data_IF_002139789972
#
_entry.id   IF_002139789972
#
_cell.length_a   1.000
_cell.length_b   1.000
_cell.length_c   1.000
_cell.angle_alpha   90.00
_cell.angle_beta   90.00
_cell.angle_gamma   90.00
#
_symmetry.space_group_name_H-M   'P 1'
#
loop_
_entity.id
_entity.type
_entity.pdbx_description
1 polymer ?
#
# COMPACT_ATOMS: atom_id res chain seq x y z
N UNK A 1 18.06 22.36 -30.52
CA UNK A 1 18.48 22.82 -29.24
C UNK A 1 17.27 22.87 -28.40
N UNK A 2 16.81 22.20 -27.67
CA UNK A 2 15.38 21.66 -26.92
C UNK A 2 15.69 22.29 -25.40
N UNK A 3 14.52 23.54 -25.58
CA UNK A 3 14.57 24.15 -24.34
C UNK A 3 14.44 23.42 -23.05
N UNK A 4 15.19 23.39 -22.13
CA UNK A 4 15.03 22.18 -21.26
C UNK A 4 13.84 22.87 -19.89
N UNK A 5 12.67 22.88 -20.24
CA UNK A 5 11.35 22.13 -19.64
C UNK A 5 11.44 20.82 -18.62
N UNK A 6 11.28 20.85 -17.42
CA UNK A 6 11.02 20.15 -16.57
C UNK A 6 10.07 18.97 -16.79
N UNK A 7 9.92 18.04 -16.40
CA UNK A 7 8.75 16.52 -16.59
C UNK A 7 7.20 17.40 -16.31
N UNK A 8 6.29 17.94 -17.36
CA UNK A 8 5.00 18.57 -17.31
C UNK A 8 4.56 17.25 -15.97
N UNK A 9 3.58 17.14 -15.23
CA UNK A 9 2.99 16.61 -14.32
C UNK A 9 1.70 16.89 -14.03
N UNK A 10 0.81 16.07 -14.19
CA UNK A 10 -0.38 15.97 -13.79
C UNK A 10 -0.80 14.61 -12.28
N UNK A 11 -1.05 15.23 -11.53
CA UNK A 11 -1.18 14.33 -10.38
C UNK A 11 -3.09 14.34 -10.47
N UNK A 12 -3.39 12.88 -10.28
CA UNK A 12 -5.00 12.86 -10.46
C UNK A 12 -5.17 11.64 -9.01
N UNK A 13 -6.14 13.16 -8.50
CA UNK A 13 -6.65 12.52 -6.99
C UNK A 13 -7.78 13.51 -6.65
N UNK A 14 -8.67 12.75 -6.17
CA UNK A 14 -9.89 13.21 -5.51
C UNK A 14 -9.88 14.12 -3.82
N UNK A 15 -8.47 13.99 -3.74
CA UNK A 15 -7.78 13.90 -2.04
C UNK A 15 -6.59 14.53 -1.92
N UNK A 16 -6.43 15.26 -2.94
CA UNK A 16 -4.86 16.32 -3.18
C UNK A 16 -4.07 16.73 -2.20
N UNK A 17 -4.85 17.51 -1.16
CA UNK A 17 -4.29 18.21 -0.08
C UNK A 17 -4.39 17.29 1.13
N UNK A 18 -4.33 15.71 1.00
CA UNK A 18 -4.09 15.19 2.07
C UNK A 18 -2.32 14.87 2.22
N UNK A 19 -1.98 14.50 0.39
CA UNK A 19 -0.21 14.26 0.46
C UNK A 19 0.42 15.58 -0.37
N UNK A 20 -0.32 17.05 -0.19
CA UNK A 20 0.44 17.69 -0.87
C UNK A 20 0.32 18.60 -0.25
N UNK A 21 -0.07 18.65 0.99
CA UNK A 21 0.28 19.85 1.69
C UNK A 21 1.31 19.23 2.84
N UNK A 22 2.01 17.99 3.13
CA UNK A 22 3.08 17.73 4.24
C UNK A 22 4.07 17.69 2.97
N UNK A 23 3.57 17.64 1.96
CA UNK A 23 5.22 17.26 0.54
C UNK A 23 5.17 18.91 -0.20
N UNK A 24 4.49 20.10 0.30
CA UNK A 24 4.89 21.12 -0.26
C UNK A 24 6.13 21.54 -0.36
N UNK A 25 6.96 21.84 0.46
CA UNK A 25 8.03 22.38 0.71
C UNK A 25 9.20 21.36 -0.29
N UNK A 26 9.06 19.88 -0.40
CA UNK A 26 10.01 19.04 -1.76
C UNK A 26 9.38 19.09 -3.00
N UNK A 27 8.02 19.78 -2.80
CA UNK A 27 7.95 19.88 -4.29
C UNK A 27 7.47 20.90 -5.09
N UNK A 28 7.78 21.94 -4.37
CA UNK A 28 7.61 23.33 -5.00
C UNK A 28 8.57 24.12 -6.42
N UNK A 29 9.15 23.11 -6.41
CA UNK A 29 10.18 23.27 -7.64
C UNK A 29 9.63 22.31 -9.04
N UNK A 30 8.53 21.64 -8.71
CA UNK A 30 7.58 20.64 -9.73
C UNK A 30 6.37 21.84 -10.25
N UNK A 31 6.47 21.85 -11.56
CA UNK A 31 4.88 22.06 -12.17
C UNK A 31 4.45 21.36 -12.57
N UNK A 32 3.15 20.81 -11.83
CA UNK A 32 1.97 20.08 -11.35
C UNK A 32 0.66 21.15 -11.62
N UNK A 33 -0.14 19.98 -12.20
CA UNK A 33 -1.72 20.33 -12.67
C UNK A 33 -2.58 19.15 -11.97
N UNK A 34 -3.39 19.41 -10.64
CA UNK A 34 -4.26 18.79 -10.25
C UNK A 34 -5.58 18.37 -11.09
N UNK A 35 -5.96 17.08 -11.18
CA UNK A 35 -7.45 16.85 -11.44
C UNK A 35 -7.93 16.02 -10.92
N UNK A 36 -9.04 16.48 -9.68
CA UNK A 36 -9.65 15.60 -8.72
C UNK A 36 -11.37 15.16 -9.22
N UNK A 37 -11.63 15.04 -10.68
CA UNK A 37 -13.10 14.72 -10.95
C UNK A 37 -12.29 13.55 -12.03
N UNK A 38 -12.88 12.45 -11.65
CA UNK A 38 -12.50 11.56 -13.53
C UNK A 38 -13.36 11.21 -14.00
N UNK A 39 -13.76 12.33 -14.05
CA UNK A 39 -14.84 12.71 -15.86
C UNK A 39 -13.89 13.86 -16.28
N UNK A 40 -13.08 14.87 -15.58
CA UNK A 40 -12.08 15.52 -16.15
C UNK A 40 -10.89 15.23 -16.81
N UNK A 41 -10.33 13.62 -16.18
CA UNK A 41 -9.17 13.42 -16.84
C UNK A 41 -8.56 13.51 -18.81
N UNK A 42 -9.92 12.84 -19.03
CA UNK A 42 -9.37 13.22 -20.38
C UNK A 42 -8.91 14.77 -21.37
N UNK A 43 -9.81 15.62 -20.83
CA UNK A 43 -9.59 17.08 -21.21
C UNK A 43 -8.48 17.50 -20.13
N UNK A 44 -8.09 17.27 -19.10
CA UNK A 44 -6.85 17.54 -18.56
C UNK A 44 -5.68 16.68 -19.06
N UNK A 45 -5.75 15.86 -19.45
CA UNK A 45 -4.53 15.11 -20.22
C UNK A 45 -3.99 15.69 -21.37
N UNK A 46 -4.96 15.94 -22.17
CA UNK A 46 -5.04 16.90 -23.32
C UNK A 46 -4.43 17.86 -23.35
N UNK A 47 -4.99 19.04 -22.07
CA UNK A 47 -4.69 20.34 -22.02
C UNK A 47 -3.16 20.29 -21.21
N UNK A 48 -2.43 19.29 -20.58
CA UNK A 48 -1.62 19.18 -19.60
C UNK A 48 -0.84 18.63 -20.66
N UNK A 49 -1.15 18.18 -21.71
CA UNK A 49 0.18 16.77 -22.39
C UNK A 49 1.11 16.64 -21.36
N UNK A 50 1.05 15.76 -20.11
CA UNK A 50 1.88 15.70 -19.42
C UNK A 50 2.92 14.38 -19.96
N UNK A 51 4.19 14.12 -19.14
CA UNK A 51 4.94 12.88 -19.16
C UNK A 51 5.02 12.15 -18.09
N UNK A 52 4.92 12.59 -16.95
CA UNK A 52 4.43 12.08 -15.67
C UNK A 52 3.36 12.32 -15.01
N UNK A 53 2.54 11.01 -14.37
CA UNK A 53 1.67 11.15 -13.68
C UNK A 53 1.40 10.39 -12.88
N UNK A 54 1.05 11.49 -11.78
CA UNK A 54 0.89 10.72 -10.25
C UNK A 54 -0.50 9.75 -10.01
N UNK A 55 -0.76 8.98 -9.70
CA UNK A 55 -1.92 8.30 -9.19
C UNK A 55 -2.19 8.29 -8.12
N UNK A 56 -3.03 8.95 -7.16
CA UNK A 56 -3.30 8.46 -6.11
C UNK A 56 -5.31 9.00 -5.69
N UNK A 57 -5.85 7.32 -6.15
CA UNK A 57 -6.97 7.56 -5.75
C UNK A 57 -7.76 7.83 -4.58
N UNK A 58 -8.19 8.47 -4.11
CA UNK A 58 -9.54 8.04 -3.03
C UNK A 58 -10.48 7.25 -2.92
N UNK A 59 -11.37 7.47 -1.98
CA UNK A 59 -12.60 6.98 -2.27
C UNK A 59 -13.65 6.91 -3.33
N UNK A 60 -13.84 8.68 -3.90
CA UNK A 60 -14.21 8.78 -4.65
C UNK A 60 -13.96 8.74 -6.10
N UNK A 61 -12.46 8.01 -6.34
CA UNK A 61 -12.00 8.22 -7.95
C UNK A 61 -12.47 6.77 -8.51
N UNK A 62 -13.31 7.04 -9.40
CA UNK A 62 -13.31 5.70 -10.30
C UNK A 62 -12.08 5.11 -10.93
N UNK A 63 -11.75 3.97 -10.57
CA UNK A 63 -10.66 3.28 -10.92
C UNK A 63 -10.53 2.97 -12.29
N UNK A 64 -11.19 2.73 -12.96
CA UNK A 64 -11.84 2.41 -14.37
C UNK A 64 -11.45 3.78 -15.24
N UNK A 65 -12.39 4.71 -14.86
CA UNK A 65 -11.20 6.23 -15.64
C UNK A 65 -10.07 6.65 -15.63
N UNK A 66 -9.00 6.06 -14.39
CA UNK A 66 -7.65 5.45 -14.79
C UNK A 66 -6.62 5.21 -15.71
N UNK A 67 -7.60 4.31 -16.00
CA UNK A 67 -6.90 3.10 -17.18
C UNK A 67 -6.09 4.07 -18.56
N UNK A 68 -7.32 5.67 -19.05
CA UNK A 68 -6.25 6.03 -19.92
C UNK A 68 -5.28 6.93 -20.09
N UNK A 69 -5.29 7.01 -18.35
CA UNK A 69 -3.41 7.68 -18.28
C UNK A 69 -2.02 7.14 -18.88
N UNK A 70 -2.23 5.71 -19.36
CA UNK A 70 -1.62 4.72 -19.39
C UNK A 70 -1.63 4.86 -21.25
N UNK A 71 -2.68 4.94 -21.66
CA UNK A 71 -2.86 5.07 -22.84
C UNK A 71 -2.59 6.47 -23.42
N UNK A 72 -2.36 7.38 -22.93
CA UNK A 72 -2.60 9.17 -23.71
C UNK A 72 -0.85 9.08 -23.83
N UNK A 73 -0.58 9.96 -24.85
CA UNK A 73 0.52 9.27 -26.21
C UNK A 73 1.96 10.26 -25.62
N UNK A 74 1.42 11.10 -24.59
CA UNK A 74 2.91 12.05 -24.12
C UNK A 74 3.22 11.18 -22.88
N UNK A 75 2.45 10.04 -22.15
CA UNK A 75 2.90 9.61 -20.75
C UNK A 75 3.77 8.78 -20.46
N UNK A 76 5.02 8.86 -20.21
CA UNK A 76 6.12 7.93 -20.11
C UNK A 76 6.26 7.47 -18.50
N UNK A 77 5.83 8.03 -17.73
CA UNK A 77 6.08 7.59 -16.46
C UNK A 77 4.52 7.94 -15.89
N UNK A 78 4.48 6.23 -14.98
CA UNK A 78 2.70 6.34 -13.90
C UNK A 78 3.85 5.74 -12.52
N UNK A 79 3.45 7.00 -11.85
CA UNK A 79 3.38 6.59 -10.15
C UNK A 79 2.39 6.40 -9.32
N UNK A 80 1.81 5.35 -9.15
CA UNK A 80 0.89 4.94 -8.23
C UNK A 80 1.12 4.76 -6.72
N UNK A 81 0.07 5.69 -6.00
CA UNK A 81 0.78 5.67 -4.29
C UNK A 81 -0.27 4.09 -4.08
N UNK A 82 -0.95 3.69 -4.60
CA UNK A 82 -1.05 2.09 -3.90
C UNK A 82 -0.30 1.43 -4.53
N UNK A 83 -0.19 0.27 -4.13
CA UNK A 83 0.39 -1.13 -4.17
C UNK A 83 -0.02 -1.75 -5.16
N UNK A 84 -1.32 -1.78 -5.98
CA UNK A 84 -2.24 -2.70 -6.73
C UNK A 84 -2.29 -1.66 -8.08
N UNK A 85 -1.83 -2.19 -9.06
CA UNK A 85 -2.09 -1.55 -10.37
C UNK A 85 -2.99 -2.01 -11.47
N UNK A 86 -3.87 -2.98 -10.79
CA UNK A 86 -4.79 -3.71 -11.88
C UNK A 86 -5.80 -2.50 -12.20
N UNK A 87 -6.06 -1.43 -12.04
CA UNK A 87 -6.61 -0.50 -12.78
C UNK A 87 -6.15 -0.20 -13.75
N UNK A 88 -4.99 -0.19 -13.98
CA UNK A 88 -3.99 0.59 -14.83
C UNK A 88 -3.55 -0.65 -15.89
N UNK A 89 -3.87 -1.86 -15.92
CA UNK A 89 -3.45 -2.87 -17.17
C UNK A 89 -4.78 -2.92 -17.83
N UNK A 90 -4.15 -3.03 -18.89
CA UNK A 90 -2.86 -3.60 -19.60
C UNK A 90 -2.04 -2.13 -19.97
N UNK A 91 -0.93 -2.71 -19.92
CA UNK A 91 0.04 -1.18 -20.79
C UNK A 91 1.08 -1.42 -21.17
N UNK A 92 1.70 -1.01 -22.51
CA UNK A 92 2.91 -1.53 -22.91
C UNK A 92 4.07 -1.21 -22.26
N UNK A 93 4.59 -1.89 -21.44
CA UNK A 93 5.90 -1.47 -20.85
C UNK A 93 6.63 -0.37 -21.46
N UNK A 94 7.29 -1.22 -23.17
CA UNK A 94 8.20 -0.69 -23.48
C UNK A 94 7.44 0.94 -23.84
N UNK A 95 6.59 1.32 -24.11
CA UNK A 95 6.67 2.71 -23.77
C UNK A 95 6.38 3.67 -22.24
N UNK A 96 5.68 2.41 -21.10
CA UNK A 96 5.13 3.18 -20.31
C UNK A 96 5.46 2.92 -18.79
N UNK A 97 6.46 3.16 -18.33
CA UNK A 97 7.33 2.76 -17.13
C UNK A 97 5.62 3.03 -16.22
N UNK A 98 5.16 1.89 -15.38
CA UNK A 98 4.71 2.12 -14.15
C UNK A 98 5.33 1.60 -12.82
N UNK A 99 4.86 2.79 -11.90
CA UNK A 99 5.90 2.30 -10.45
C UNK A 99 4.45 2.45 -9.54
N UNK A 100 4.75 1.69 -8.55
CA UNK A 100 3.68 1.93 -7.01
C UNK A 100 4.36 1.78 -6.08
N UNK A 101 3.36 1.95 -5.05
CA UNK A 101 3.81 1.78 -3.44
C UNK A 101 3.84 0.57 -2.90
N UNK A 102 4.13 -0.82 -3.47
CA UNK A 102 3.92 -1.80 -2.68
C UNK A 102 5.49 -2.08 -1.58
N UNK A 103 4.77 -2.23 0.04
CA UNK A 103 5.87 -2.19 0.64
C UNK A 103 5.91 -1.09 1.83
N UNK A 104 5.38 -0.11 0.88
CA UNK A 104 5.55 1.76 2.05
C UNK A 104 4.59 1.02 3.22
N UNK A 105 3.86 0.57 3.33
CA UNK A 105 2.46 -0.02 4.20
C UNK A 105 2.95 -1.25 5.32
N UNK A 106 4.13 -1.94 4.94
CA UNK A 106 4.22 -3.46 5.33
C UNK A 106 4.55 -3.32 6.82
N UNK A 107 5.05 -2.65 7.21
CA UNK A 107 5.74 -2.38 8.56
C UNK A 107 4.11 -2.07 9.08
N UNK A 108 3.57 -0.74 8.99
CA UNK A 108 2.32 -0.63 9.75
C UNK A 108 1.23 -2.25 9.30
N UNK A 109 0.90 -2.47 8.60
CA UNK A 109 0.02 -3.82 8.48
C UNK A 109 0.33 -4.66 9.16
N UNK A 110 1.84 -5.30 9.30
CA UNK A 110 2.60 -6.44 10.36
C UNK A 110 2.54 -5.89 11.65
N UNK A 111 2.62 -4.59 11.84
CA UNK A 111 2.18 -4.29 13.36
C UNK A 111 0.79 -4.12 14.13
N UNK A 112 -0.34 -4.06 13.10
CA UNK A 112 -1.64 -4.09 12.92
C UNK A 112 -1.75 -6.04 13.29
N UNK A 113 -1.34 -6.46 12.07
CA UNK A 113 -1.49 -7.79 12.57
C UNK A 113 -1.09 -8.34 13.38
N UNK A 114 0.13 -8.27 14.08
CA UNK A 114 0.51 -8.69 15.36
C UNK A 114 -0.30 -8.48 16.62
N UNK A 115 -0.81 -6.67 16.85
CA UNK A 115 -1.56 -6.37 17.75
C UNK A 115 -2.76 -7.27 17.86
N UNK A 116 -3.27 -7.29 16.74
CA UNK A 116 -4.60 -7.98 16.92
C UNK A 116 -4.14 -9.61 16.83
N UNK A 117 -3.35 -9.98 16.67
CA UNK A 117 -3.01 -11.74 17.07
C UNK A 117 -2.83 -11.38 18.39
N UNK A 118 -1.98 -10.85 19.65
CA UNK A 118 -1.69 -10.55 20.63
C UNK A 118 -3.28 -10.50 21.43
N UNK A 119 -4.08 -9.50 20.98
CA UNK A 119 -5.56 -9.19 21.72
C UNK A 119 -5.99 -10.60 21.66
N UNK A 120 -6.12 -11.02 20.72
CA UNK A 120 -6.90 -12.61 20.44
C UNK A 120 -5.88 -13.43 21.30
N UNK A 121 -4.60 -13.48 21.60
CA UNK A 121 -4.44 -14.32 22.38
C UNK A 121 -4.61 -14.19 23.57
N UNK A 122 -4.55 -13.14 24.16
CA UNK A 122 -5.24 -12.81 25.72
C UNK A 122 -6.60 -13.22 25.67
N UNK A 123 -7.17 -12.56 24.68
CA UNK A 123 -8.69 -12.83 24.79
C UNK A 123 -9.16 -11.41 25.20
N UNK A 124 -8.59 -10.61 24.46
CA UNK A 124 -9.17 -9.11 24.95
C UNK A 124 -10.61 -8.88 25.26
N UNK A 125 -11.57 -9.53 23.32
CA UNK A 125 -12.65 -8.92 23.06
C UNK A 125 -13.52 -9.84 24.38
N UNK A 126 -13.26 -10.69 25.47
CA UNK A 126 -13.75 -11.28 26.23
C UNK A 126 -13.78 -10.81 27.48
N UNK A 127 -12.32 -10.26 27.80
CA UNK A 127 -12.05 -9.17 28.80
C UNK A 127 -12.92 -7.97 28.99
N UNK A 128 -12.95 -7.24 27.87
CA UNK A 128 -13.90 -6.28 27.70
C UNK A 128 -15.08 -6.12 27.51
N UNK A 129 -15.57 -7.41 27.18
CA UNK A 129 -17.06 -7.67 27.43
C UNK A 129 -17.64 -7.82 28.84
N UNK A 130 -16.64 -8.69 29.84
CA UNK A 130 -16.84 -8.73 31.31
C UNK A 130 -16.74 -7.56 31.99
N UNK A 131 -15.70 -6.27 31.35
CA UNK A 131 -15.74 -5.05 31.89
C UNK A 131 -16.89 -4.39 31.78
N UNK A 132 -17.86 -4.04 30.77
CA UNK A 132 -18.96 -3.88 30.50
C UNK A 132 -20.04 -4.04 31.69
N UNK A 133 -19.94 -5.68 31.60
CA UNK A 133 -21.23 -6.43 32.78
C UNK A 133 -20.54 -6.20 34.07
N UNK A 134 -19.64 -5.13 34.10
CA UNK A 134 -18.79 -5.22 35.86
C UNK A 134 -18.55 -6.40 36.51
N UNK A 135 -17.99 -7.20 35.68
CA UNK A 135 -17.54 -8.91 36.09
C UNK A 135 -16.66 -8.87 36.04
N UNK A 136 -15.97 -9.38 37.33
CA UNK A 136 -14.75 -10.09 37.59
C UNK A 136 -14.41 -11.76 37.19
N UNK A 137 -14.51 -12.06 36.46
CA UNK A 137 -14.15 -13.94 36.16
C UNK A 137 -12.70 -13.61 35.69
N UNK A 138 -12.03 -14.25 36.94
CA UNK A 138 -10.51 -14.52 36.46
C UNK A 138 -10.22 -15.63 34.85
N UNK A 139 -9.54 -15.02 33.82
CA UNK A 139 -9.24 -15.58 32.31
C UNK A 139 -7.57 -15.99 32.48
N UNK A 140 -7.24 -17.48 32.32
CA UNK A 140 -5.99 -17.72 31.72
C UNK A 140 -5.73 -17.52 30.38
N UNK A 141 -4.79 -17.03 29.77
CA UNK A 141 -4.04 -17.50 28.72
C UNK A 141 -2.54 -17.82 28.51
N UNK A 142 -2.09 -18.13 28.12
CA UNK A 142 -0.45 -18.50 27.87
C UNK A 142 0.20 -17.20 27.04
N UNK A 143 1.89 -17.19 27.22
CA UNK A 143 2.33 -16.81 26.30
C UNK A 143 2.31 -16.97 24.68
N UNK A 144 2.82 -16.02 23.66
CA UNK A 144 2.61 -15.85 22.51
C UNK A 144 3.99 -16.41 22.12
N UNK A 145 4.58 -16.53 23.20
CA UNK A 145 5.90 -17.43 22.46
C UNK A 145 5.91 -18.97 22.69
N UNK A 146 6.75 -19.39 21.68
CA UNK A 146 6.66 -20.93 21.33
C UNK A 146 5.32 -21.52 20.60
N UNK A 147 4.21 -20.87 20.33
CA UNK A 147 3.17 -20.66 19.26
C UNK A 147 3.68 -20.72 17.87
N UNK A 148 2.79 -21.32 17.28
CA UNK A 148 3.30 -21.63 15.42
C UNK A 148 2.21 -20.49 15.00
N UNK A 149 2.63 -19.47 14.23
CA UNK A 149 2.02 -18.85 13.17
C UNK A 149 1.66 -19.16 11.86
N UNK A 150 0.93 -19.75 11.49
CA UNK A 150 1.13 -20.08 9.04
C UNK A 150 0.79 -18.32 8.93
N UNK A 151 2.21 -18.08 7.89
CA UNK A 151 1.82 -16.93 6.66
C UNK A 151 1.28 -17.44 5.53
N UNK A 152 0.67 -17.30 4.91
CA UNK A 152 0.09 -17.79 3.48
C UNK A 152 0.25 -16.20 2.66
N UNK A 153 1.28 -16.40 2.12
CA UNK A 153 1.84 -15.47 0.97
C UNK A 153 3.44 -14.56 2.00
N UNK A 154 4.54 -14.46 1.32
CA UNK A 154 5.75 -13.82 2.05
C UNK A 154 6.24 -12.76 1.06
N UNK A 155 5.31 -11.68 0.39
CA UNK A 155 5.24 -10.55 0.29
C UNK A 155 5.69 -9.74 0.89
N UNK A 156 5.78 -8.28 0.69
CA UNK A 156 6.45 -7.55 1.71
C UNK A 156 5.72 -7.22 3.20
N UNK A 157 4.31 -7.76 3.38
CA UNK A 157 3.71 -7.56 4.41
C UNK A 157 3.90 -8.81 5.05
N UNK A 158 4.03 -10.16 4.72
CA UNK A 158 3.96 -11.28 5.11
C UNK A 158 5.66 -11.46 5.66
N UNK A 159 6.43 -11.07 4.94
CA UNK A 159 8.03 -11.32 5.50
C UNK A 159 7.86 -10.07 7.16
N UNK A 160 7.24 -8.74 6.71
CA UNK A 160 7.54 -8.11 8.06
C UNK A 160 6.55 -8.35 9.21
N UNK A 161 5.73 -9.26 8.77
CA UNK A 161 4.90 -10.42 9.85
C UNK A 161 5.83 -11.03 10.47
N UNK A 162 6.55 -12.53 9.50
CA UNK A 162 7.44 -12.99 10.19
C UNK A 162 8.71 -12.74 10.89
N UNK A 163 9.24 -11.63 10.55
CA UNK A 163 10.33 -10.58 11.82
C UNK A 163 9.79 -10.33 12.50
N UNK A 164 8.64 -10.08 12.79
CA UNK A 164 8.06 -9.57 14.57
C UNK A 164 7.68 -10.58 15.13
N UNK A 165 7.11 -11.75 14.33
CA UNK A 165 6.45 -12.84 14.76
C UNK A 165 8.12 -13.88 15.66
N UNK A 166 8.85 -13.71 15.14
CA UNK A 166 10.07 -14.25 15.34
C UNK A 166 10.83 -13.15 16.36
N UNK A 167 10.75 -12.24 16.56
CA UNK A 167 11.03 -11.32 17.94
C UNK A 167 10.29 -11.56 18.69
N UNK A 168 9.13 -11.93 18.57
CA UNK A 168 7.98 -12.45 20.31
C UNK A 168 7.96 -14.12 20.28
N UNK A 169 9.18 -14.81 19.68
CA UNK A 169 9.37 -15.52 20.14
C UNK A 169 8.54 -17.08 19.71
N UNK A 170 7.71 -16.60 18.36
CA UNK A 170 7.11 -17.70 17.34
C UNK A 170 7.71 -18.73 16.90
N UNK A 171 6.87 -19.86 16.07
CA UNK A 171 7.44 -20.93 15.24
C UNK A 171 6.77 -20.22 14.26
N UNK A 172 7.69 -20.32 12.81
CA UNK A 172 6.80 -19.39 11.85
C UNK A 172 6.84 -20.42 10.72
N UNK A 173 5.55 -20.72 9.82
CA UNK A 173 5.26 -21.45 8.73
C UNK A 173 5.44 -20.45 7.95
N UNK A 174 5.66 -20.48 6.75
CA UNK A 174 5.87 -19.27 5.77
C UNK A 174 5.30 -20.28 3.92
N UNK A 175 4.43 -19.88 3.69
CA UNK A 175 3.42 -20.73 2.30
C UNK A 175 3.74 -19.83 1.53
N UNK A 176 3.84 -20.04 0.02
CA UNK A 176 4.54 -19.01 -1.17
C UNK A 176 4.93 -19.86 -2.47
N UNK A 177 4.48 -19.35 -3.59
CA UNK A 177 4.49 -20.40 -4.73
C UNK A 177 5.91 -20.60 -5.43
N UNK A 178 6.77 -20.02 -5.14
CA UNK A 178 8.12 -20.13 -5.41
C UNK A 178 8.69 -20.11 -3.87
N UNK A 179 9.71 -21.36 -3.85
CA UNK A 179 10.70 -21.77 -2.83
C UNK A 179 11.48 -20.88 -2.68
N UNK A 180 12.12 -20.14 -1.90
CA UNK A 180 12.93 -19.09 -1.88
C UNK A 180 13.44 -19.09 -0.21
N UNK A 181 14.49 -19.29 -0.07
CA UNK A 181 14.63 -18.70 1.46
C UNK A 181 14.29 -17.52 1.83
N UNK A 182 13.53 -17.33 3.03
CA UNK A 182 13.31 -16.10 3.50
C UNK A 182 13.59 -16.04 5.41
N UNK A 183 14.22 -15.05 5.38
CA UNK A 183 14.68 -14.60 6.99
C UNK A 183 13.52 -15.16 7.83
N UNK A 184 13.45 -15.30 8.73
CA UNK A 184 12.68 -15.28 10.09
C UNK A 184 11.22 -16.57 9.65
N UNK A 185 11.45 -17.18 8.85
CA UNK A 185 11.01 -18.36 8.02
C UNK A 185 11.73 -19.47 8.75
N UNK A 186 10.92 -20.80 9.77
CA UNK A 186 11.79 -21.58 10.35
C UNK A 186 11.09 -22.85 9.22
N UNK A 187 9.53 -22.95 8.43
CA UNK A 187 9.25 -24.16 7.79
C UNK A 187 8.71 -23.46 6.56
N UNK A 188 9.25 -23.51 5.41
CA UNK A 188 8.33 -23.02 4.23
C UNK A 188 7.99 -24.22 3.31
N UNK A 189 6.93 -23.94 3.26
CA UNK A 189 6.14 -24.67 2.31
C UNK A 189 5.90 -24.21 0.95
#
# INVERSE_FOLDING_TARGET
MSEGGGPRVLIVSDEPDEFLSPCAGRIAHIDYTVCSDPDDIPAALSAVSPSVVFVAPGGGMRKSALRQVVDFPTVQWVSNAGAGVEHLTPWDPARVSVTNAAGVLSEFLAEYTISALQMANVGFPHLMAQQRRSEWVQHAWTPIAGKTISIIGLGHVGRAVARRAKALGMHVIGVRARRVETPCVDLLL
#
